data_IF_332872999502
#
_entry.id   IF_332872999502
#
_cell.length_a   1.000
_cell.length_b   1.000
_cell.length_c   1.000
_cell.angle_alpha   90.00
_cell.angle_beta   90.00
_cell.angle_gamma   90.00
#
_symmetry.space_group_name_H-M   'P 1'
#
loop_
_entity.id
_entity.type
_entity.pdbx_description
1 polymer ?
#
# COMPACT_ATOMS: atom_id res chain seq x y z
N UNK A 1 14.78 -37.49 3.44
CA UNK A 1 14.26 -36.30 3.96
C UNK A 1 13.34 -35.81 3.14
N UNK A 2 11.86 -35.82 3.48
CA UNK A 2 10.48 -35.31 2.59
C UNK A 2 9.99 -34.23 2.93
N UNK A 3 10.60 -33.30 2.34
CA UNK A 3 10.12 -32.07 1.93
C UNK A 3 7.94 -31.84 2.49
N UNK A 4 7.84 -31.39 3.58
CA UNK A 4 6.34 -30.93 3.42
C UNK A 4 6.35 -29.75 3.08
N UNK A 5 5.83 -29.98 1.55
CA UNK A 5 5.15 -29.10 1.07
C UNK A 5 3.32 -28.30 1.49
N UNK A 6 3.53 -27.47 2.31
CA UNK A 6 1.69 -26.90 2.54
C UNK A 6 1.27 -26.46 1.30
N UNK A 7 0.36 -27.68 1.04
CA UNK A 7 -0.33 -26.80 -0.28
C UNK A 7 -1.52 -26.14 0.48
N UNK A 8 -2.26 -24.97 -0.21
CA UNK A 8 -3.11 -24.41 0.33
C UNK A 8 -3.55 -23.62 -1.30
N UNK A 9 -4.38 -24.34 -2.23
CA UNK A 9 -5.30 -24.33 -3.03
C UNK A 9 -4.32 -23.57 -4.57
N UNK A 10 -3.69 -24.92 -4.81
CA UNK A 10 -3.57 -25.37 -6.59
C UNK A 10 -1.96 -24.43 -6.90
N UNK A 11 -1.75 -23.33 -6.10
CA UNK A 11 -0.44 -22.84 -6.14
C UNK A 11 0.98 -23.08 -5.33
N UNK A 12 1.91 -23.54 -5.70
CA UNK A 12 3.16 -24.39 -5.33
C UNK A 12 3.45 -22.56 -4.65
N UNK A 13 3.24 -21.85 -3.62
CA UNK A 13 3.77 -20.95 -2.70
C UNK A 13 5.31 -21.30 -2.54
N UNK A 14 6.24 -21.36 -3.60
CA UNK A 14 7.71 -21.71 -3.81
C UNK A 14 8.60 -20.72 -2.61
N UNK A 15 8.74 -21.66 -1.57
CA UNK A 15 9.75 -20.72 -0.45
C UNK A 15 10.83 -19.99 -0.87
N UNK A 16 11.11 -18.75 -0.35
CA UNK A 16 11.76 -18.00 -1.06
C UNK A 16 13.03 -18.14 -0.40
N UNK A 17 14.02 -18.39 -1.03
CA UNK A 17 15.66 -18.63 -1.21
C UNK A 17 16.17 -17.24 -0.61
N UNK A 18 16.03 -16.26 -1.54
CA UNK A 18 16.78 -15.11 -0.97
C UNK A 18 15.89 -14.27 -0.99
N UNK A 19 15.36 -13.06 0.16
CA UNK A 19 14.30 -11.71 -0.18
C UNK A 19 15.51 -10.45 0.31
N UNK A 20 15.05 -9.50 -0.55
CA UNK A 20 15.63 -8.08 -0.40
C UNK A 20 14.50 -7.79 0.58
N UNK A 21 15.47 -7.14 2.07
CA UNK A 21 14.46 -6.20 3.06
C UNK A 21 14.93 -5.34 2.91
N UNK A 22 15.85 -4.64 2.22
CA UNK A 22 16.05 -3.21 2.26
C UNK A 22 17.29 -2.83 0.77
N UNK A 23 17.15 -2.05 -0.20
CA UNK A 23 17.93 -1.95 -1.69
C UNK A 23 19.28 -2.60 -1.08
N UNK A 24 19.63 -3.29 -2.17
CA UNK A 24 21.15 -4.05 -2.08
C UNK A 24 21.16 -5.22 -0.59
N UNK A 25 20.65 -5.28 0.16
CA UNK A 25 20.46 -5.82 1.47
C UNK A 25 19.15 -7.36 1.11
N UNK A 26 19.45 -8.66 1.55
CA UNK A 26 18.64 -9.81 1.25
C UNK A 26 19.31 -10.84 2.68
N UNK A 27 18.42 -11.49 2.97
CA UNK A 27 17.85 -12.44 4.04
C UNK A 27 18.06 -13.54 3.03
N UNK A 28 19.24 -14.69 3.36
CA UNK A 28 19.25 -15.55 2.90
C UNK A 28 18.31 -16.76 3.78
N UNK A 29 17.51 -17.55 3.35
CA UNK A 29 16.58 -18.26 3.42
C UNK A 29 17.35 -20.03 3.19
N UNK A 30 17.99 -19.97 2.53
CA UNK A 30 18.62 -21.33 1.96
C UNK A 30 20.24 -21.10 1.60
N UNK A 31 21.01 -21.72 2.37
CA UNK A 31 22.04 -21.83 2.24
C UNK A 31 22.78 -22.12 1.29
N UNK A 32 22.27 -22.81 0.30
CA UNK A 32 22.53 -23.15 -0.94
C UNK A 32 22.97 -22.22 -2.04
N UNK A 33 22.48 -20.77 -1.45
CA UNK A 33 22.30 -20.07 -2.58
C UNK A 33 23.57 -19.04 -2.47
N UNK A 34 24.17 -19.45 -1.17
CA UNK A 34 25.66 -18.78 -0.46
C UNK A 34 26.93 -18.95 -1.65
N UNK A 35 26.84 -20.33 -2.10
CA UNK A 35 28.00 -20.12 -3.27
C UNK A 35 28.18 -19.29 -4.45
N UNK A 36 26.68 -18.78 -4.41
CA UNK A 36 26.83 -17.80 -5.89
C UNK A 36 26.94 -16.26 -5.24
N UNK A 37 26.83 -15.84 -4.32
CA UNK A 37 27.05 -15.09 -3.34
C UNK A 37 28.39 -14.07 -3.20
N UNK A 38 29.33 -15.63 -3.55
CA UNK A 38 30.64 -15.48 -2.99
C UNK A 38 31.22 -14.17 -4.08
N UNK A 39 32.04 -13.44 -3.52
CA UNK A 39 32.86 -12.36 -4.35
C UNK A 39 31.93 -11.00 -4.75
N UNK A 40 30.17 -11.59 -4.56
CA UNK A 40 29.48 -10.22 -4.99
C UNK A 40 29.28 -9.46 -4.00
N UNK A 41 30.01 -9.34 -2.56
CA UNK A 41 29.06 -8.84 -1.67
C UNK A 41 30.30 -9.27 -0.49
N UNK A 42 29.38 -8.35 1.17
CA UNK A 42 29.55 -8.92 2.44
C UNK A 42 28.29 -9.75 2.78
N UNK A 43 29.12 -10.88 3.47
CA UNK A 43 27.77 -12.02 3.73
C UNK A 43 27.93 -11.87 5.67
N UNK A 44 26.80 -11.50 6.62
CA UNK A 44 27.01 -11.65 7.67
C UNK A 44 26.10 -12.45 8.23
N UNK A 45 26.47 -13.42 8.92
CA UNK A 45 25.02 -14.71 9.48
C UNK A 45 24.27 -14.86 8.22
N UNK A 46 23.07 -14.73 8.37
CA UNK A 46 21.64 -15.14 7.41
C UNK A 46 22.00 -13.84 6.58
N UNK A 47 22.15 -12.37 6.64
CA UNK A 47 22.06 -11.36 5.91
C UNK A 47 23.49 -11.46 4.87
N UNK A 48 22.68 -10.83 3.53
CA UNK A 48 23.74 -10.58 2.49
C UNK A 48 24.03 -9.01 2.14
N UNK A 49 24.89 -8.50 2.09
CA UNK A 49 24.37 -7.03 1.66
C UNK A 49 25.55 -6.82 0.20
N UNK A 50 25.26 -6.66 -1.04
CA UNK A 50 25.79 -6.48 -2.35
C UNK A 50 26.33 -5.61 -2.19
N UNK A 51 27.28 -5.73 -2.74
CA UNK A 51 28.50 -4.64 -3.22
C UNK A 51 28.89 -4.63 -4.36
N UNK A 52 28.30 -4.85 -5.14
CA UNK A 52 28.81 -4.70 -6.69
C UNK A 52 27.87 -4.19 -7.56
N UNK A 53 28.24 -3.43 -8.68
CA UNK A 53 27.25 -2.89 -9.30
C UNK A 53 26.77 -3.48 -10.03
N UNK A 54 26.75 -4.93 -10.62
CA UNK A 54 26.13 -5.72 -11.37
C UNK A 54 25.38 -6.66 -10.54
N UNK A 55 24.41 -5.98 -10.35
CA UNK A 55 23.06 -6.58 -9.72
C UNK A 55 22.13 -7.21 -10.26
N UNK A 56 21.59 -7.03 -11.42
CA UNK A 56 20.86 -7.76 -12.10
C UNK A 56 21.36 -8.65 -12.92
N UNK A 57 22.46 -9.05 -13.13
CA UNK A 57 23.19 -9.73 -13.91
C UNK A 57 23.44 -11.01 -12.35
N UNK A 58 23.80 -10.84 -11.33
CA UNK A 58 24.05 -11.60 -10.36
C UNK A 58 22.58 -12.04 -9.54
N UNK A 59 21.26 -11.37 -9.67
CA UNK A 59 19.90 -12.09 -9.53
C UNK A 59 19.44 -12.98 -10.62
N UNK A 60 19.70 -12.65 -12.03
CA UNK A 60 19.74 -13.60 -12.96
C UNK A 60 19.82 -14.60 -13.01
N UNK A 61 21.56 -14.63 -12.95
CA UNK A 61 22.22 -16.03 -12.45
C UNK A 61 21.56 -16.72 -11.15
N UNK A 62 21.40 -16.06 -10.62
CA UNK A 62 20.73 -17.36 -8.83
C UNK A 62 19.09 -17.62 -9.83
N UNK A 63 18.40 -17.12 -10.26
CA UNK A 63 17.24 -17.44 -10.60
C UNK A 63 17.41 -18.60 -11.63
N UNK A 64 18.06 -18.36 -13.23
CA UNK A 64 18.37 -19.45 -13.87
C UNK A 64 19.28 -20.95 -13.23
N UNK A 65 19.53 -20.61 -12.13
CA UNK A 65 20.03 -21.44 -11.34
C UNK A 65 18.76 -22.76 -10.12
N UNK A 66 17.56 -21.91 -10.46
CA UNK A 66 16.35 -22.22 -10.06
C UNK A 66 16.06 -21.75 -8.40
N UNK A 67 16.72 -20.85 -8.16
CA UNK A 67 16.27 -20.14 -6.88
C UNK A 67 15.23 -19.10 -6.91
N UNK A 68 14.21 -19.45 -5.40
CA UNK A 68 13.37 -18.15 -5.73
C UNK A 68 13.77 -17.08 -4.59
N UNK A 69 14.24 -16.04 -5.73
CA UNK A 69 14.57 -14.88 -5.87
C UNK A 69 13.23 -13.74 -5.77
N UNK A 70 13.16 -13.13 -4.46
CA UNK A 70 12.24 -11.54 -4.10
C UNK A 70 13.13 -10.46 -3.97
N UNK A 71 13.15 -9.61 -4.85
CA UNK A 71 13.49 -8.10 -4.56
C UNK A 71 12.43 -7.44 -4.24
N UNK A 72 12.78 -6.17 -3.84
CA UNK A 72 11.88 -5.23 -3.70
C UNK A 72 11.02 -4.56 -5.44
N UNK A 73 11.60 -4.33 -6.05
CA UNK A 73 11.27 -4.60 -7.26
C UNK A 73 10.63 -5.43 -7.94
N UNK A 74 9.92 -6.79 -7.87
CA UNK A 74 9.26 -7.88 -7.52
C UNK A 74 7.72 -7.46 -6.47
N UNK A 75 8.22 -6.94 -5.37
CA UNK A 75 7.41 -6.38 -4.33
C UNK A 75 6.66 -5.41 -5.44
N UNK A 76 6.96 -4.42 -5.45
CA UNK A 76 6.72 -3.23 -6.49
C UNK A 76 6.15 -3.70 -7.39
N UNK A 77 6.39 -4.40 -8.12
CA UNK A 77 5.67 -5.22 -9.58
C UNK A 77 4.35 -5.48 -8.68
N UNK A 78 3.95 -6.28 -8.00
CA UNK A 78 3.09 -7.08 -7.78
C UNK A 78 2.34 -6.23 -6.20
N UNK A 79 2.10 -4.86 -6.39
CA UNK A 79 2.04 -4.18 -5.28
C UNK A 79 0.01 -4.27 -6.19
N UNK A 80 -1.00 -3.58 -5.32
CA UNK A 80 -2.66 -3.99 -6.18
C UNK A 80 -2.13 -2.35 -6.82
N UNK A 81 -2.82 -2.01 -7.69
CA UNK A 81 -2.36 -0.73 -8.59
C UNK A 81 -4.25 -0.27 -8.37
N UNK A 82 -4.49 1.03 -8.53
CA UNK A 82 -5.76 1.82 -9.50
C UNK A 82 -6.45 0.58 -9.91
N UNK A 83 -7.73 0.55 -9.85
CA UNK A 83 -8.41 0.39 -11.14
C UNK A 83 -9.19 1.38 -11.92
N UNK A 84 -9.84 1.47 -12.85
CA UNK A 84 -10.89 2.68 -13.32
C UNK A 84 -12.02 2.72 -12.34
N UNK A 85 -12.30 3.56 -12.09
CA UNK A 85 -13.64 3.43 -10.95
C UNK A 85 -14.51 4.80 -11.76
N UNK A 86 -15.83 4.29 -11.55
CA UNK A 86 -17.05 5.78 -12.21
C UNK A 86 -16.17 7.06 -10.82
N UNK A 87 -16.47 8.18 -11.06
CA UNK A 87 -16.97 8.69 -9.96
C UNK A 87 -17.83 8.85 -8.88
N UNK A 88 -18.02 9.38 -8.14
CA UNK A 88 -18.89 9.50 -6.94
C UNK A 88 -20.45 9.75 -7.76
N UNK A 89 -21.46 8.88 -7.27
CA UNK A 89 -22.73 9.05 -7.67
C UNK A 89 -23.39 9.70 -6.87
N UNK A 90 -25.21 9.50 -6.92
CA UNK A 90 -26.36 10.40 -6.60
C UNK A 90 -26.00 10.47 -4.85
N UNK A 91 -26.50 11.49 -3.99
CA UNK A 91 -26.46 11.79 -2.56
C UNK A 91 -27.61 10.63 -1.88
N UNK A 92 -27.34 9.64 -1.31
CA UNK A 92 -28.37 9.02 -0.37
C UNK A 92 -28.33 8.84 1.18
N UNK A 93 -29.19 8.31 1.51
CA UNK A 93 -29.42 8.65 3.22
C UNK A 93 -29.13 7.22 3.66
N UNK A 94 -27.97 7.01 4.97
CA UNK A 94 -28.02 6.10 5.90
C UNK A 94 -28.53 6.70 7.10
N UNK A 95 -29.41 5.77 7.71
CA UNK A 95 -29.77 5.80 9.12
C UNK A 95 -28.99 4.87 9.78
N UNK A 96 -28.24 5.41 10.66
CA UNK A 96 -27.61 5.12 12.14
C UNK A 96 -28.53 3.87 12.40
N UNK A 97 -27.73 2.67 12.61
CA UNK A 97 -28.46 1.54 13.44
C UNK A 97 -28.13 1.68 15.34
N UNK A 98 -26.86 2.58 15.05
CA UNK A 98 -26.60 3.09 16.64
C UNK A 98 -26.13 4.55 16.85
N UNK A 99 -26.12 5.46 18.04
CA UNK A 99 -26.06 6.88 18.08
C UNK A 99 -24.34 6.84 18.11
N UNK A 100 -23.68 5.92 18.41
CA UNK A 100 -22.46 5.80 18.46
C UNK A 100 -21.88 5.31 17.17
N UNK A 101 -22.62 5.36 16.29
CA UNK A 101 -22.43 4.75 14.89
C UNK A 101 -21.55 6.24 14.33
N UNK A 102 -20.31 6.11 13.64
CA UNK A 102 -19.75 6.94 12.88
C UNK A 102 -19.08 6.67 11.51
N UNK A 103 -19.27 7.30 10.38
CA UNK A 103 -19.13 7.39 9.15
C UNK A 103 -17.84 8.42 8.61
N UNK A 104 -16.98 7.52 8.12
CA UNK A 104 -16.00 8.83 7.51
C UNK A 104 -15.63 8.28 6.09
N UNK A 105 -15.57 9.31 5.14
CA UNK A 105 -15.26 9.07 3.73
C UNK A 105 -13.78 9.72 3.54
N UNK A 106 -12.93 8.80 2.27
CA UNK A 106 -11.64 9.32 1.80
C UNK A 106 -11.96 10.87 1.40
N UNK A 107 -11.12 11.88 1.79
CA UNK A 107 -10.97 13.10 1.69
C UNK A 107 -10.06 13.28 0.53
N UNK A 108 -10.25 13.59 -1.05
CA UNK A 108 -9.25 13.73 -1.63
C UNK A 108 -8.48 14.55 -1.43
N UNK A 109 -8.52 15.69 -0.67
CA UNK A 109 -7.52 16.94 -0.33
C UNK A 109 -6.40 16.64 0.98
N UNK A 110 -6.86 16.27 1.88
CA UNK A 110 -5.77 15.78 2.57
C UNK A 110 -5.79 14.59 2.71
N UNK A 111 -5.93 13.51 1.86
CA UNK A 111 -5.64 12.08 1.35
C UNK A 111 -5.94 11.21 2.71
N UNK A 112 -7.14 11.33 3.25
CA UNK A 112 -7.51 11.44 4.95
C UNK A 112 -9.10 10.76 4.81
N UNK A 113 -9.02 9.91 5.97
CA UNK A 113 -10.50 9.61 6.28
C UNK A 113 -11.79 10.72 7.28
N UNK A 114 -12.40 11.24 6.59
CA UNK A 114 -12.83 12.20 7.22
C UNK A 114 -14.46 11.91 7.61
N UNK A 115 -14.46 12.16 8.88
CA UNK A 115 -15.79 12.09 9.78
C UNK A 115 -17.07 12.91 8.92
N UNK A 116 -18.11 12.24 8.50
CA UNK A 116 -19.37 12.39 8.02
C UNK A 116 -20.07 13.51 8.96
N UNK A 117 -20.69 14.52 9.05
CA UNK A 117 -21.45 14.84 9.91
C UNK A 117 -22.73 14.33 9.97
N UNK A 118 -23.20 13.66 11.35
CA UNK A 118 -24.66 13.15 12.03
C UNK A 118 -25.44 14.22 11.42
N UNK A 119 -26.69 13.80 10.78
CA UNK A 119 -27.97 15.01 10.81
C UNK A 119 -29.51 14.36 11.25
N UNK A 120 -29.81 14.92 11.69
CA UNK A 120 -31.41 13.94 11.95
C UNK A 120 -32.32 13.66 10.78
N UNK A 121 -32.95 12.98 10.48
CA UNK A 121 -34.01 12.43 9.29
C UNK A 121 -34.75 11.54 10.09
N UNK A 122 -36.38 12.33 10.39
CA UNK A 122 -37.32 11.54 10.58
C UNK A 122 -37.24 10.92 12.30
N UNK A 123 -36.98 12.06 13.43
CA UNK A 123 -36.33 11.39 14.60
C UNK A 123 -35.43 10.41 14.64
N UNK A 124 -34.51 9.89 13.49
CA UNK A 124 -33.71 9.47 13.65
C UNK A 124 -32.33 9.67 13.17
N UNK A 125 -30.88 9.22 14.23
CA UNK A 125 -29.69 9.91 12.95
C UNK A 125 -29.32 9.04 11.78
N UNK A 126 -29.00 10.28 11.05
CA UNK A 126 -28.65 9.59 9.88
C UNK A 126 -27.60 10.29 9.41
N UNK A 127 -26.82 9.95 8.32
CA UNK A 127 -25.61 10.51 7.69
C UNK A 127 -26.01 10.60 5.68
N UNK A 128 -25.37 11.31 5.00
CA UNK A 128 -25.50 11.55 3.78
C UNK A 128 -24.32 11.12 3.12
N UNK A 129 -24.33 10.36 2.49
CA UNK A 129 -22.88 9.29 1.48
C UNK A 129 -23.46 9.69 -0.17
N UNK A 130 -22.59 9.30 -0.76
CA UNK A 130 -22.29 10.04 -2.42
C UNK A 130 -22.49 7.92 -2.48
N UNK A 131 -23.39 7.10 -3.86
CA UNK A 131 -23.58 6.19 -4.01
C UNK A 131 -21.44 5.68 -4.82
N UNK A 132 -21.10 4.49 -4.69
CA UNK A 132 -20.13 4.62 -4.75
C UNK A 132 -18.97 4.66 -4.24
N UNK A 133 -18.94 5.78 -3.32
CA UNK A 133 -18.14 6.42 -2.04
C UNK A 133 -17.43 5.21 -1.54
N UNK A 134 -15.82 5.42 -1.20
CA UNK A 134 -15.57 4.06 0.22
C UNK A 134 -15.73 4.58 1.20
N UNK A 135 -16.28 4.11 2.40
CA UNK A 135 -16.64 4.59 3.76
C UNK A 135 -15.63 3.63 4.58
N UNK A 136 -15.46 4.34 6.11
CA UNK A 136 -14.68 3.66 7.27
C UNK A 136 -15.96 4.11 7.99
N UNK A 137 -16.47 2.55 8.53
CA UNK A 137 -17.15 3.11 9.91
C UNK A 137 -16.58 2.05 10.93
N UNK A 138 -16.79 3.26 12.11
CA UNK A 138 -17.06 2.94 13.67
C UNK A 138 -18.06 2.82 14.09
N UNK A 139 -18.47 1.92 15.23
CA UNK A 139 -19.34 1.70 16.35
C UNK A 139 -19.14 1.91 17.49
N UNK A 140 -17.65 2.57 18.04
CA UNK A 140 -17.17 3.01 18.87
C UNK A 140 -15.57 3.24 18.91
N UNK A 141 -14.78 2.96 20.23
CA UNK A 141 -13.02 3.59 19.98
C UNK A 141 -12.55 2.22 19.37
N UNK A 142 -13.15 0.96 18.64
CA UNK A 142 -12.60 0.07 18.21
C UNK A 142 -11.79 -0.07 16.40
N UNK A 143 -11.33 -0.39 15.84
CA UNK A 143 -11.31 -0.37 14.63
C UNK A 143 -12.22 -0.03 13.54
N UNK A 144 -12.23 0.35 12.65
CA UNK A 144 -12.88 0.75 11.59
C UNK A 144 -13.26 -0.49 10.66
N UNK A 145 -14.58 -0.78 10.41
CA UNK A 145 -14.93 -1.19 8.85
C UNK A 145 -14.94 -0.61 7.82
N UNK A 146 -14.83 -1.52 6.90
CA UNK A 146 -14.83 -0.44 5.31
C UNK A 146 -15.65 -1.17 4.16
N UNK A 147 -15.91 0.05 3.64
CA UNK A 147 -17.35 -0.26 3.06
C UNK A 147 -17.25 0.03 1.35
N UNK A 148 -18.11 0.01 0.42
CA UNK A 148 -18.19 0.68 -0.57
C UNK A 148 -20.11 1.01 -0.16
N UNK A 149 -20.18 2.76 -0.64
CA UNK A 149 -21.64 2.79 -0.66
C UNK A 149 -22.49 2.55 -1.96
N UNK A 150 -23.45 1.79 -1.68
CA UNK A 150 -24.12 1.42 -2.74
C UNK A 150 -25.06 2.13 -2.60
N UNK A 151 -26.06 2.63 -3.77
CA UNK A 151 -27.85 3.03 -3.86
C UNK A 151 -28.84 2.79 -4.25
N UNK A 152 -29.83 1.96 -3.32
CA UNK A 152 -31.27 1.09 -3.77
C UNK A 152 -32.10 2.44 -4.42
N UNK A 153 -33.45 1.44 -4.74
CA UNK A 153 -34.14 2.59 -5.59
C UNK A 153 -34.75 3.61 -4.60
N UNK A 154 -35.00 3.21 -3.21
CA UNK A 154 -35.13 4.82 -2.65
C UNK A 154 -34.32 5.61 -1.91
N UNK A 155 -33.51 6.22 -2.80
CA UNK A 155 -31.94 6.52 -2.13
C UNK A 155 -31.30 6.08 -1.01
N UNK A 156 -31.60 5.02 -0.30
CA UNK A 156 -31.26 4.35 0.72
C UNK A 156 -30.00 4.11 0.27
N UNK A 157 -28.41 4.59 1.49
CA UNK A 157 -27.42 4.07 1.42
C UNK A 157 -27.24 2.32 1.78
N UNK A 158 -26.58 1.55 0.69
CA UNK A 158 -26.31 0.29 1.42
C UNK A 158 -24.85 0.16 1.57
N UNK A 159 -24.60 -0.68 2.15
CA UNK A 159 -22.98 -0.59 2.46
C UNK A 159 -22.43 -2.53 2.37
N UNK A 160 -21.51 -2.09 0.70
CA UNK A 160 -20.76 -3.48 0.28
C UNK A 160 -19.31 -3.52 1.32
N UNK A 161 -19.39 -4.68 1.87
CA UNK A 161 -18.39 -4.82 2.48
C UNK A 161 -17.28 -5.17 2.15
N UNK A 162 -15.98 -4.31 2.02
CA UNK A 162 -14.68 -4.07 1.56
C UNK A 162 -13.51 -4.28 2.56
N UNK A 163 -11.94 -4.89 2.26
CA UNK A 163 -11.16 -4.84 3.42
C UNK A 163 -10.51 -3.40 3.07
N UNK A 164 -9.90 -2.75 3.65
CA UNK A 164 -9.19 -1.53 4.47
C UNK A 164 -8.01 -1.17 2.53
N UNK A 165 -7.60 -1.99 1.85
CA UNK A 165 -6.97 -1.68 0.63
C UNK A 165 -7.74 -1.36 -0.33
N UNK A 166 -8.65 -2.47 -0.32
CA UNK A 166 -9.81 -2.20 -1.43
C UNK A 166 -10.27 -0.94 -1.21
N UNK A 167 -10.68 -0.84 0.06
CA UNK A 167 -11.30 0.67 0.31
C UNK A 167 -10.46 1.91 -0.21
N UNK A 168 -9.44 2.06 -0.33
CA UNK A 168 -8.40 3.17 -0.04
C UNK A 168 -7.90 2.94 -1.21
N UNK A 169 -7.69 1.93 -2.06
CA UNK A 169 -7.64 1.89 -3.69
C UNK A 169 -8.65 2.54 -4.72
N UNK A 170 -9.72 2.03 -4.04
CA UNK A 170 -10.89 2.33 -4.30
C UNK A 170 -11.12 4.76 -4.81
N UNK A 171 -11.25 5.09 -3.44
CA UNK A 171 -10.84 6.66 -2.84
C UNK A 171 -9.96 6.69 -3.86
N UNK A 172 -8.42 6.52 -4.12
CA UNK A 172 -6.85 7.04 -4.76
C UNK A 172 -7.85 6.67 -6.63
N UNK A 173 -8.35 5.64 -6.44
CA UNK A 173 -9.16 5.13 -7.88
C UNK A 173 -10.08 6.92 -8.61
N UNK A 174 -10.88 6.89 -7.28
CA UNK A 174 -11.93 8.09 -7.34
C UNK A 174 -11.11 9.34 -8.04
N UNK A 175 -9.96 9.71 -6.52
CA UNK A 175 -8.89 10.96 -6.69
C UNK A 175 -8.78 11.11 -8.66
N UNK A 176 -7.84 9.95 -8.74
CA UNK A 176 -7.11 9.76 -10.02
C UNK A 176 -8.24 10.07 -11.59
N UNK A 177 -9.07 9.75 -11.49
CA UNK A 177 -10.31 10.31 -12.26
C UNK A 177 -10.80 11.24 -12.67
N UNK A 178 -10.68 12.61 -11.55
CA UNK A 178 -10.96 13.54 -11.35
C UNK A 178 -10.14 14.30 -12.28
N UNK A 179 -8.89 13.95 -12.95
CA UNK A 179 -8.20 14.74 -13.87
C UNK A 179 -6.80 15.60 -13.39
N UNK A 180 -6.14 15.02 -12.14
CA UNK A 180 -5.46 15.44 -11.09
C UNK A 180 -4.76 15.17 -10.38
N UNK A 181 -3.35 14.51 -11.06
CA UNK A 181 -2.58 13.79 -9.58
C UNK A 181 -2.74 13.80 -8.29
N UNK A 182 -2.81 13.92 -7.34
CA UNK A 182 -3.25 14.21 -5.76
C UNK A 182 -1.44 14.14 -6.21
N UNK A 183 -0.93 15.14 -5.39
CA UNK A 183 0.38 15.51 -5.16
C UNK A 183 0.78 15.00 -3.59
N UNK A 184 1.98 14.32 -2.92
CA UNK A 184 2.96 14.21 -2.11
C UNK A 184 3.66 15.42 -2.23
N UNK A 185 4.21 16.45 -1.41
CA UNK A 185 5.85 16.70 -1.12
C UNK A 185 6.74 16.23 -0.49
N UNK A 186 7.83 16.56 -0.61
CA UNK A 186 9.03 15.57 -0.35
C UNK A 186 9.99 16.51 0.47
N UNK A 187 10.95 16.77 0.92
CA UNK A 187 11.76 17.51 0.79
C UNK A 187 13.65 16.95 0.85
N UNK A 188 14.41 17.78 0.33
CA UNK A 188 15.56 16.82 0.02
C UNK A 188 16.46 17.12 1.15
N UNK A 189 17.11 16.07 1.18
CA UNK A 189 18.08 16.22 2.89
C UNK A 189 19.52 15.86 2.42
N UNK A 190 20.20 16.28 2.16
CA UNK A 190 21.95 16.06 1.69
C UNK A 190 21.87 15.05 0.62
N UNK A 191 21.77 13.13 0.88
CA UNK A 191 21.38 11.92 0.03
C UNK A 191 20.23 11.34 0.42
N UNK A 192 19.31 11.75 0.99
CA UNK A 192 18.22 11.63 1.59
C UNK A 192 16.84 12.16 0.64
N UNK A 193 16.11 11.73 0.46
CA UNK A 193 14.48 12.54 0.52
C UNK A 193 13.54 12.17 1.63
N UNK A 194 12.78 13.38 2.24
CA UNK A 194 12.11 12.86 3.29
C UNK A 194 10.76 12.86 2.60
N UNK A 195 9.98 11.84 3.09
CA UNK A 195 8.23 12.35 2.48
C UNK A 195 7.71 12.08 3.99
N UNK A 196 6.98 13.46 4.70
CA UNK A 196 6.38 13.64 5.80
C UNK A 196 5.05 12.16 5.64
N UNK A 197 4.92 10.82 6.27
CA UNK A 197 4.39 10.64 6.75
C UNK A 197 2.62 10.61 6.63
N UNK A 198 2.38 11.93 7.62
CA UNK A 198 0.89 12.54 7.92
C UNK A 198 0.47 13.31 6.51
N UNK A 199 0.88 13.11 5.63
CA UNK A 199 0.60 13.61 4.16
C UNK A 199 -0.60 12.49 3.88
N UNK A 200 -0.15 11.44 3.58
CA UNK A 200 -1.49 10.71 3.24
C UNK A 200 -1.12 9.64 3.75
N UNK A 201 -2.74 9.08 3.73
CA UNK A 201 -2.75 7.45 4.38
C UNK A 201 -2.63 6.64 3.22
N UNK A 202 -1.95 5.77 2.97
CA UNK A 202 -1.52 4.70 2.28
C UNK A 202 -2.35 3.36 2.03
N UNK A 203 -2.86 2.75 1.19
CA UNK A 203 -2.91 1.41 1.77
C UNK A 203 -1.88 0.42 1.99
N UNK A 204 -1.95 -0.39 2.79
CA UNK A 204 -1.23 -0.99 3.81
C UNK A 204 -0.29 -1.88 3.21
N UNK A 205 -0.45 -2.10 1.87
CA UNK A 205 0.98 -2.84 1.11
C UNK A 205 1.67 -2.16 0.77
N UNK A 206 1.15 -1.42 -0.09
CA UNK A 206 1.93 0.27 -0.24
C UNK A 206 3.51 0.81 0.77
N UNK A 207 2.45 1.13 2.10
CA UNK A 207 3.35 1.47 3.00
C UNK A 207 4.15 0.65 3.47
N UNK A 208 3.90 -0.90 3.86
CA UNK A 208 4.67 -1.96 4.12
C UNK A 208 5.94 -2.03 2.99
N UNK A 209 6.13 -1.67 1.72
CA UNK A 209 7.04 -1.89 0.56
C UNK A 209 8.10 -0.84 0.86
N UNK A 210 7.53 0.79 1.16
CA UNK A 210 8.58 1.76 1.08
C UNK A 210 8.80 1.71 2.37
N UNK A 211 8.78 1.71 3.51
CA UNK A 211 8.86 0.95 4.54
C UNK A 211 10.49 0.00 4.65
N UNK A 212 10.75 -1.05 3.57
CA UNK A 212 11.88 -1.22 2.81
C UNK A 212 12.96 -0.48 2.43
N UNK A 213 12.42 0.89 1.44
CA UNK A 213 13.18 1.55 1.22
C UNK A 213 14.08 2.30 2.29
N UNK A 214 13.49 2.70 3.68
CA UNK A 214 13.60 3.56 4.57
C UNK A 214 14.92 2.81 5.01
N UNK A 215 15.54 4.71 5.24
CA UNK A 215 17.07 4.60 5.25
C UNK A 215 17.22 4.54 7.28
N UNK A 216 16.15 5.01 7.71
CA UNK A 216 16.07 4.87 9.47
C UNK A 216 14.40 3.94 9.53
N UNK A 217 14.40 3.03 10.51
CA UNK A 217 13.37 2.29 11.55
C UNK A 217 12.22 3.52 11.78
N UNK A 218 12.75 5.10 12.29
CA UNK A 218 12.01 5.83 13.36
C UNK A 218 11.45 7.03 11.76
N UNK A 219 11.97 7.06 11.18
CA UNK A 219 11.78 7.61 9.63
C UNK A 219 11.08 6.95 8.66
N UNK A 220 10.35 6.31 8.35
CA UNK A 220 10.02 4.84 7.62
C UNK A 220 9.59 5.38 6.01
N UNK A 221 9.57 7.25 5.88
CA UNK A 221 9.45 7.60 4.77
C UNK A 221 10.75 8.26 4.22
N UNK A 222 12.03 8.47 5.35
CA UNK A 222 12.73 8.83 4.14
C UNK A 222 13.61 7.95 3.71
N UNK A 223 14.42 7.97 2.44
CA UNK A 223 14.85 7.04 1.47
C UNK A 223 16.30 7.77 0.83
N UNK A 224 16.89 7.13 0.83
CA UNK A 224 18.23 7.44 0.12
C UNK A 224 17.75 7.70 -1.44
N UNK A 225 18.73 8.87 -2.01
CA UNK A 225 18.41 9.14 -3.36
C UNK A 225 18.33 8.62 -4.29
N UNK A 226 19.28 7.37 -4.15
CA UNK A 226 19.45 6.07 -4.94
C UNK A 226 18.03 5.06 -5.06
N UNK A 227 17.31 5.39 -4.29
CA UNK A 227 15.54 4.87 -4.07
C UNK A 227 14.71 6.03 -4.19
N UNK A 228 15.20 7.04 -4.46
CA UNK A 228 13.89 7.50 -5.09
C UNK A 228 13.38 6.94 -6.23
N UNK A 229 13.46 6.79 -7.42
CA UNK A 229 12.87 6.25 -8.21
C UNK A 229 12.15 5.05 -7.81
N UNK A 230 12.18 4.08 -7.04
CA UNK A 230 11.32 2.96 -6.44
C UNK A 230 10.14 3.61 -5.66
N UNK A 231 10.35 4.78 -4.69
CA UNK A 231 9.26 4.83 -4.55
C UNK A 231 8.05 5.94 -5.25
N UNK A 232 8.86 6.86 -6.22
CA UNK A 232 8.01 6.96 -7.40
C UNK A 232 7.16 6.22 -8.23
N UNK A 233 7.55 4.54 -8.66
CA UNK A 233 6.97 3.60 -8.88
C UNK A 233 6.40 3.02 -8.39
N UNK A 234 6.07 3.53 -6.21
CA UNK A 234 4.86 2.62 -5.86
C UNK A 234 4.31 4.18 -5.79
N UNK A 235 4.80 5.07 -5.53
CA UNK A 235 2.92 6.17 -5.78
C UNK A 235 2.38 6.26 -7.14
N UNK A 236 3.11 5.86 -7.96
CA UNK A 236 2.37 6.01 -9.75
C UNK A 236 1.17 4.83 -9.19
N UNK A 237 1.43 3.51 -8.57
CA UNK A 237 0.30 2.80 -8.70
C UNK A 237 -0.82 3.12 -7.75
N UNK A 238 -0.74 4.51 -7.00
CA UNK A 238 -2.18 4.97 -6.83
C UNK A 238 -2.32 5.98 -7.30
N UNK A 239 -1.51 6.64 -8.63
CA UNK A 239 -2.00 7.77 -8.87
C UNK A 239 -1.77 9.11 -8.72
N UNK A 240 -0.70 8.94 -7.71
CA UNK A 240 -0.15 10.14 -7.09
C UNK A 240 1.14 10.68 -7.73
N UNK A 241 1.61 11.78 -8.03
CA UNK A 241 2.51 12.43 -8.12
C UNK A 241 3.76 12.80 -7.00
N UNK A 242 5.42 12.96 -7.29
CA UNK A 242 5.87 13.99 -6.01
C UNK A 242 6.20 14.82 -6.67
N UNK A 243 6.57 16.01 -6.18
CA UNK A 243 7.24 17.32 -5.95
C UNK A 243 7.95 17.80 -4.63
N UNK A 244 8.91 18.57 -4.97
CA UNK A 244 9.51 19.24 -3.91
C UNK A 244 8.65 20.06 -3.17
N UNK A 245 9.07 19.99 -1.89
CA UNK A 245 8.36 21.06 -1.21
C UNK A 245 9.17 22.41 -1.40
N UNK A 246 8.55 23.48 -2.08
CA UNK A 246 9.42 24.75 -1.83
C UNK A 246 10.15 25.34 -0.89
#
# INVERSE_FOLDING_TARGET
>A
MLRRQLFVHGWTILAIDLDEIRPDRFVIHNDKVRPLLRGEGVTAGKFFELGTWRRDGLLARIRERGFNVRTIADRIAALPHIQPVPPPGELGLRILSQAKERFAVFDPKTLHWQDVPVIEHNGKQAVQLRAGEALRRRKGRGSGDYYLATIAGDRQINLLPVNETGALLHAYAQIAHSGSPAVLRYTLRAETTHLPQNQALLPPPHGAVIALLARDKDEPWTVNQAAFPLLEAITAKLGLALQPQA
#
